data_IF_649071312056
#
_entry.id   IF_649071312056
#
_cell.length_a   1.000
_cell.length_b   1.000
_cell.length_c   1.000
_cell.angle_alpha   90.00
_cell.angle_beta   90.00
_cell.angle_gamma   90.00
#
_symmetry.space_group_name_H-M   'P 1'
#
loop_
_entity.id
_entity.type
_entity.pdbx_description
1 polymer ?
#
# COMPACT_ATOMS: atom_id res chain seq x y z
N UNK A 1 6.20 22.04 2.89
CA UNK A 1 5.80 21.30 3.49
C UNK A 1 6.10 19.52 3.84
N UNK A 2 5.24 18.77 4.96
CA UNK A 2 5.90 17.68 5.63
C UNK A 2 5.23 16.72 4.31
N UNK A 3 6.14 15.50 3.56
CA UNK A 3 5.73 14.82 2.61
C UNK A 3 4.60 14.02 3.48
N UNK A 4 3.25 13.52 2.64
CA UNK A 4 2.31 12.87 3.13
C UNK A 4 2.55 11.49 3.04
N UNK A 5 2.87 10.60 4.08
CA UNK A 5 2.95 8.97 3.93
C UNK A 5 2.04 8.64 4.87
N UNK A 6 1.62 7.41 3.70
CA UNK A 6 0.80 6.26 4.42
C UNK A 6 1.85 5.07 4.58
N UNK A 7 1.47 4.30 6.12
CA UNK A 7 2.28 3.41 6.40
C UNK A 7 0.78 1.51 6.14
N UNK A 8 1.30 1.22 5.58
CA UNK A 8 0.40 -0.10 5.74
C UNK A 8 0.85 -1.17 6.72
N UNK A 9 0.46 -1.85 7.53
CA UNK A 9 0.81 -2.42 8.59
C UNK A 9 -0.18 -4.05 8.31
N UNK A 10 0.03 -5.28 8.11
CA UNK A 10 -0.80 -6.65 8.47
C UNK A 10 -0.58 -7.21 9.36
N UNK A 11 -1.05 -8.24 9.81
CA UNK A 11 -0.79 -9.11 10.34
C UNK A 11 -2.26 -10.29 10.63
N UNK A 12 -2.51 -11.60 10.01
CA UNK A 12 -3.42 -12.44 10.77
C UNK A 12 -4.59 -12.24 10.29
N UNK A 13 -4.78 -11.42 9.27
CA UNK A 13 -6.54 -10.96 8.54
C UNK A 13 -6.17 -9.50 8.67
N UNK A 14 -5.67 -8.88 9.73
CA UNK A 14 -6.35 -7.66 9.80
C UNK A 14 -4.97 -6.58 8.81
N UNK A 15 -5.15 -5.97 8.23
CA UNK A 15 -4.82 -4.30 7.51
C UNK A 15 -4.61 -3.17 8.15
N UNK A 16 -4.09 -2.63 8.49
CA UNK A 16 -4.09 -0.92 9.17
C UNK A 16 -3.43 -0.38 8.29
N UNK A 17 -3.70 1.19 7.86
CA UNK A 17 -3.29 1.96 7.10
C UNK A 17 -3.57 3.18 7.70
N UNK A 18 -2.42 4.10 8.36
CA UNK A 18 -2.31 5.18 8.99
C UNK A 18 -2.13 6.45 7.90
N UNK A 19 -2.39 7.14 8.27
CA UNK A 19 -2.42 8.32 7.14
C UNK A 19 -1.20 9.61 8.02
N UNK A 20 0.11 10.00 7.86
CA UNK A 20 0.95 10.92 8.54
C UNK A 20 -0.37 12.62 8.36
N UNK A 21 -0.79 12.73 7.73
CA UNK A 21 -1.80 13.85 7.69
C UNK A 21 -2.36 14.19 9.06
N UNK A 22 -2.28 15.05 9.78
CA UNK A 22 -3.34 14.83 11.47
C UNK A 22 -4.25 15.57 11.11
N UNK A 23 -5.43 15.07 11.96
CA UNK A 23 -7.00 15.70 11.30
C UNK A 23 -6.55 17.18 12.93
N UNK A 24 -7.74 18.03 12.99
CA UNK A 24 -7.68 19.11 14.12
C UNK A 24 -7.35 18.83 15.16
N UNK A 25 -7.49 17.26 15.68
CA UNK A 25 -7.34 16.64 16.85
C UNK A 25 -5.82 16.10 16.55
N UNK A 26 -4.97 16.59 16.01
CA UNK A 26 -3.99 16.42 15.84
C UNK A 26 -3.64 14.44 15.84
N UNK A 27 -4.40 13.52 15.51
CA UNK A 27 -4.18 12.45 15.09
C UNK A 27 -4.48 12.36 13.27
N UNK A 28 -3.73 11.82 13.09
CA UNK A 28 -3.37 10.82 12.29
C UNK A 28 -4.88 9.63 11.32
N UNK A 29 -5.75 9.76 10.13
CA UNK A 29 -6.45 9.02 9.86
C UNK A 29 -5.83 7.45 9.96
N UNK A 30 -6.93 6.90 10.38
CA UNK A 30 -6.49 5.25 10.54
C UNK A 30 -7.41 4.40 9.73
N UNK A 31 -7.46 3.74 8.87
CA UNK A 31 -8.26 2.69 8.03
C UNK A 31 -7.79 1.42 8.54
N UNK A 32 -8.93 0.44 9.10
CA UNK A 32 -8.92 -0.77 9.67
C UNK A 32 -9.61 -1.44 8.43
N UNK A 33 -9.03 -3.20 8.04
CA UNK A 33 -8.95 -3.96 6.78
C UNK A 33 -9.31 -4.97 7.60
N UNK A 34 -10.57 -5.76 7.28
CA UNK A 34 -10.34 -7.08 8.12
C UNK A 34 -10.46 -8.69 6.85
N UNK A 35 -10.22 -9.71 6.59
CA UNK A 35 -10.12 -10.45 5.79
C UNK A 35 -10.26 -11.68 6.73
N UNK A 36 -11.59 -11.91 6.36
CA UNK A 36 -12.70 -13.64 7.38
C UNK A 36 -11.53 -14.52 7.04
N UNK A 37 -11.36 -15.14 5.68
CA UNK A 37 -10.12 -15.93 5.48
C UNK A 37 -8.86 -15.98 6.05
N UNK A 38 -8.39 -14.52 7.12
CA UNK A 38 -7.12 -14.28 7.39
C UNK A 38 -6.01 -14.19 6.30
N UNK A 39 -6.31 -14.10 4.76
CA UNK A 39 -5.24 -13.88 3.69
C UNK A 39 -4.71 -12.22 4.14
N UNK A 40 -3.65 -12.36 4.59
CA UNK A 40 -3.23 -10.84 4.95
C UNK A 40 -2.61 -10.21 3.98
N UNK A 41 -2.66 -10.95 2.81
CA UNK A 41 -1.72 -10.47 1.96
C UNK A 41 -2.12 -9.90 0.54
N UNK A 42 -3.64 -11.07 0.17
CA UNK A 42 -4.67 -10.00 -0.27
C UNK A 42 -5.68 -9.14 0.49
N UNK A 43 -6.01 -8.91 1.76
CA UNK A 43 -6.28 -7.72 2.63
C UNK A 43 -5.41 -6.73 2.35
N UNK A 44 -3.95 -6.52 2.59
CA UNK A 44 -3.02 -5.25 2.46
C UNK A 44 -3.35 -5.13 0.56
N UNK A 45 -3.58 -5.97 0.02
CA UNK A 45 -3.50 -5.90 -1.58
C UNK A 45 -4.39 -4.81 -1.89
N UNK A 46 -5.80 -4.97 -1.41
CA UNK A 46 -7.07 -4.89 -1.43
C UNK A 46 -7.36 -3.19 -0.84
N UNK A 47 -6.64 -3.16 0.69
CA UNK A 47 -6.87 -2.22 1.80
C UNK A 47 -5.76 -1.00 0.49
N UNK A 48 -5.10 -1.74 0.12
CA UNK A 48 -3.94 -0.45 -0.72
C UNK A 48 -4.70 0.46 -1.75
N UNK A 49 -5.21 -0.59 -2.44
CA UNK A 49 -6.12 -0.65 -3.88
C UNK A 49 -7.00 0.51 -3.65
N UNK A 50 -7.85 0.57 -2.57
CA UNK A 50 -9.11 1.32 -2.05
C UNK A 50 -8.53 2.65 -1.21
N UNK A 51 -7.18 3.10 -0.79
CA UNK A 51 -6.58 3.95 -0.07
C UNK A 51 -6.30 4.43 -1.87
N UNK A 52 -5.01 4.03 -2.38
CA UNK A 52 -5.06 4.59 -3.99
C UNK A 52 -6.12 5.63 -4.81
N UNK A 53 -7.31 4.58 -4.76
CA UNK A 53 -8.51 5.27 -5.20
C UNK A 53 -8.96 6.72 -4.76
N UNK A 54 -8.50 6.56 -3.64
CA UNK A 54 -8.69 8.19 -2.97
C UNK A 54 -8.16 9.26 -3.04
N UNK A 55 -6.69 9.02 -3.51
CA UNK A 55 -5.75 9.59 -3.82
C UNK A 55 -6.04 10.35 -4.85
N UNK A 56 -6.33 12.41 -4.84
CA UNK A 56 -6.39 12.59 -6.06
C UNK A 56 -5.53 12.47 -7.43
N UNK A 57 -6.12 12.59 -8.26
CA UNK A 57 -5.31 12.03 -10.01
C UNK A 57 -4.35 13.10 -9.97
N UNK A 58 -3.41 12.85 -10.77
CA UNK A 58 -2.78 14.15 -11.92
C UNK A 58 -3.29 15.11 -12.06
N UNK A 59 -4.53 15.24 -12.66
CA UNK A 59 -5.44 15.94 -13.53
C UNK A 59 -5.94 17.09 -12.49
N UNK A 60 -5.99 16.07 -11.30
CA UNK A 60 -7.33 17.36 -10.14
C UNK A 60 -6.54 17.69 -9.01
N UNK A 61 -5.50 17.59 -8.55
CA UNK A 61 -4.51 18.20 -8.11
C UNK A 61 -3.01 18.18 -8.28
N UNK A 62 -2.71 19.17 -8.31
CA UNK A 62 -1.60 19.73 -7.76
C UNK A 62 -0.54 19.34 -6.66
N UNK A 63 -0.02 18.35 -6.71
CA UNK A 63 1.07 18.20 -5.47
C UNK A 63 2.79 18.25 -5.38
N UNK A 64 3.28 19.41 -4.62
CA UNK A 64 4.40 19.92 -4.64
C UNK A 64 5.18 18.17 -4.29
N UNK A 65 4.92 17.23 -4.22
CA UNK A 65 5.25 16.02 -3.51
C UNK A 65 4.73 15.09 -3.74
N UNK A 66 5.37 13.89 -4.15
CA UNK A 66 4.72 12.68 -4.43
C UNK A 66 3.79 12.21 -3.04
N UNK A 67 2.78 11.24 -2.85
CA UNK A 67 2.71 10.94 -1.44
C UNK A 67 3.10 9.64 -1.57
N UNK A 68 3.60 9.00 -0.51
CA UNK A 68 4.62 8.15 -0.20
C UNK A 68 3.39 7.23 0.77
N UNK A 69 4.15 5.63 0.13
CA UNK A 69 2.90 4.31 0.44
C UNK A 69 4.14 3.34 1.33
N UNK A 70 4.44 3.27 2.38
CA UNK A 70 5.32 2.25 3.08
C UNK A 70 4.74 1.37 3.08
N UNK A 71 5.07 -0.09 2.41
CA UNK A 71 4.68 -1.22 2.34
C UNK A 71 5.12 -2.55 2.68
N UNK A 72 4.43 -3.35 3.98
CA UNK A 72 4.66 -4.27 4.96
C UNK A 72 5.35 -5.07 3.45
N UNK A 73 6.68 -6.27 4.16
CA UNK A 73 7.64 -7.35 3.21
C UNK A 73 6.57 -8.07 2.40
N UNK A 74 5.60 -8.29 3.03
CA UNK A 74 4.61 -9.62 2.41
C UNK A 74 3.91 -8.84 0.93
N UNK A 75 3.77 -7.82 0.40
CA UNK A 75 3.42 -7.28 -0.38
C UNK A 75 4.79 -5.99 -0.85
N UNK A 76 5.67 -5.93 -0.62
CA UNK A 76 6.84 -4.50 -0.84
C UNK A 76 7.44 -5.13 -2.38
N UNK A 77 7.29 -6.06 -3.10
CA UNK A 77 7.87 -6.89 -3.64
C UNK A 77 6.97 -6.30 -5.26
N UNK A 78 5.69 -6.13 -4.99
CA UNK A 78 4.40 -5.28 -5.79
C UNK A 78 4.94 -4.01 -6.27
N UNK A 79 6.26 -3.19 -5.57
CA UNK A 79 6.32 -1.91 -6.33
C UNK A 79 6.69 -1.74 -7.26
N UNK A 80 7.41 -2.71 -7.79
CA UNK A 80 8.38 -2.90 -9.17
C UNK A 80 7.22 -3.11 -9.96
N UNK A 81 7.38 -2.72 -11.36
CA UNK A 81 6.71 -2.58 -12.32
C UNK A 81 6.91 -3.96 -12.96
N UNK A 82 8.04 -3.87 -13.19
CA UNK A 82 8.44 -5.80 -13.81
C UNK A 82 7.73 -6.52 -13.13
N UNK A 83 7.62 -6.80 -11.85
CA UNK A 83 6.72 -8.15 -10.89
C UNK A 83 5.40 -7.73 -11.43
N UNK A 84 4.54 -6.52 -11.42
CA UNK A 84 3.24 -6.66 -11.91
C UNK A 84 2.61 -6.92 -12.85
N UNK A 85 3.87 -6.39 -13.87
CA UNK A 85 3.75 -6.72 -15.40
C UNK A 85 3.59 -8.42 -15.34
N UNK A 86 4.89 -8.75 -15.09
CA UNK A 86 4.72 -10.76 -15.56
C UNK A 86 3.42 -10.85 -14.89
N UNK A 87 3.09 -10.93 -13.17
CA UNK A 87 1.77 -11.40 -12.76
C UNK A 87 0.68 -10.94 -13.68
N UNK A 88 0.33 -9.82 -14.19
CA UNK A 88 -0.67 -9.66 -14.72
C UNK A 88 -1.02 -10.28 -16.21
N UNK A 89 0.47 -10.21 -16.71
CA UNK A 89 0.29 -11.00 -18.13
C UNK A 89 0.36 -12.14 -17.93
N UNK A 90 0.87 -12.80 -17.35
CA UNK A 90 0.66 -14.52 -17.28
C UNK A 90 0.22 -15.49 -16.59
N UNK A 91 -0.62 -14.15 -15.63
CA UNK A 91 -0.85 -14.83 -14.36
C UNK A 91 -0.07 -15.51 -13.74
N UNK A 92 0.92 -15.58 -13.71
CA UNK A 92 1.82 -16.61 -12.74
C UNK A 92 2.75 -15.56 -12.12
N UNK A 93 3.38 -16.33 -11.12
CA UNK A 93 4.62 -15.49 -10.34
C UNK A 93 5.58 -15.68 -11.21
N UNK A 94 6.88 -15.01 -11.07
CA UNK A 94 8.41 -15.45 -11.55
C UNK A 94 9.02 -16.91 -11.89
N UNK A 95 8.33 -17.07 -11.05
CA UNK A 95 8.90 -18.49 -10.93
C UNK A 95 8.24 -19.59 -11.57
N UNK A 96 6.59 -19.45 -11.98
CA UNK A 96 5.96 -19.88 -12.99
C UNK A 96 4.58 -20.58 -12.25
N UNK A 97 4.62 -20.38 -10.77
CA UNK A 97 3.36 -20.47 -9.94
C UNK A 97 2.49 -19.80 -10.13
N UNK A 98 1.26 -20.47 -10.08
CA UNK A 98 0.19 -19.84 -10.71
C UNK A 98 -0.53 -19.17 -9.86
N UNK A 99 -1.00 -18.20 -10.15
CA UNK A 99 -1.65 -17.02 -8.36
C UNK A 99 -2.90 -17.41 -8.68
N UNK A 100 -3.48 -17.53 -7.25
CA UNK A 100 -5.04 -17.44 -7.02
C UNK A 100 -5.93 -16.34 -7.98
N UNK A 101 -6.87 -16.71 -8.59
CA UNK A 101 -7.83 -15.77 -9.25
C UNK A 101 -7.95 -14.01 -8.81
N UNK A 102 -8.43 -14.33 -7.09
CA UNK A 102 -8.76 -13.07 -6.19
C UNK A 102 -7.39 -12.13 -6.15
N UNK A 103 -6.31 -12.97 -6.12
CA UNK A 103 -4.86 -12.08 -5.91
C UNK A 103 -4.80 -11.62 -7.06
N UNK A 104 -4.56 -12.10 -8.40
CA UNK A 104 -4.24 -11.82 -9.65
C UNK A 104 -5.22 -10.23 -9.96
N UNK A 105 -6.58 -10.50 -9.62
CA UNK A 105 -7.41 -9.38 -9.90
C UNK A 105 -7.10 -8.31 -9.33
N UNK A 106 -6.75 -8.41 -7.55
CA UNK A 106 -6.38 -7.18 -6.97
C UNK A 106 -4.99 -6.32 -7.45
N UNK A 107 -4.21 -7.23 -7.96
CA UNK A 107 -2.78 -6.85 -8.59
C UNK A 107 -2.85 -6.26 -9.85
N UNK A 108 -4.05 -7.00 -10.81
CA UNK A 108 -4.19 -6.06 -11.75
C UNK A 108 -4.59 -4.32 -11.74
N UNK A 109 -6.02 -4.35 -10.24
CA UNK A 109 -6.48 -3.26 -10.06
C UNK A 109 -5.28 -2.49 -9.35
N UNK A 110 -4.10 -3.28 -8.80
CA UNK A 110 -3.34 -1.89 -8.15
C UNK A 110 -1.94 -1.65 -9.29
N UNK A 111 -1.79 -2.48 -10.97
CA UNK A 111 -1.07 -1.70 -11.85
C UNK A 111 -1.72 -0.56 -11.94
N UNK A 112 -3.04 -0.72 -12.58
CA UNK A 112 -3.73 -0.04 -12.89
C UNK A 112 -3.99 1.52 -12.42
N UNK A 113 -4.04 1.01 -10.80
CA UNK A 113 -3.87 2.77 -10.09
C UNK A 113 -2.67 3.12 -9.86
N UNK A 114 -1.71 2.53 -9.96
CA UNK A 114 0.11 3.17 -9.95
C UNK A 114 -0.27 3.55 -11.27
N UNK A 115 -0.62 3.04 -12.40
CA UNK A 115 -0.27 4.09 -13.85
C UNK A 115 -1.32 4.90 -13.96
N UNK A 116 -2.31 5.36 -12.71
CA UNK A 116 -3.41 5.98 -13.38
C UNK A 116 -2.92 7.44 -12.50
N UNK A 117 -2.02 7.21 -11.17
CA UNK A 117 -1.72 8.01 -10.55
C UNK A 117 0.03 8.19 -10.84
N UNK A 118 0.78 7.68 -11.89
CA UNK A 118 1.96 7.92 -12.07
C UNK A 118 2.87 8.41 -10.91
N UNK A 119 3.78 9.65 -11.26
CA UNK A 119 4.43 10.70 -10.10
C UNK A 119 3.77 11.04 -9.05
N UNK A 120 2.75 11.15 -8.67
CA UNK A 120 1.84 11.33 -7.72
C UNK A 120 2.38 10.75 -6.30
N UNK A 121 2.39 9.66 -6.79
CA UNK A 121 2.95 8.42 -5.76
C UNK A 121 3.60 7.89 -5.78
N UNK A 122 4.52 7.45 -4.55
CA UNK A 122 5.79 6.63 -4.32
C UNK A 122 5.30 5.76 -3.79
N UNK A 123 5.73 4.35 -3.84
CA UNK A 123 5.44 3.19 -3.04
C UNK A 123 7.30 2.64 -2.44
N UNK A 124 7.47 2.36 -1.57
CA UNK A 124 8.59 2.63 -0.73
C UNK A 124 8.44 0.69 -0.04
N UNK A 125 8.97 -0.18 -0.01
CA UNK A 125 9.30 -1.49 1.11
C UNK A 125 10.31 -0.85 1.94
N UNK A 126 9.58 -1.85 3.24
CA UNK A 126 10.43 -1.98 4.44
C UNK A 126 12.18 -1.65 4.25
N UNK A 127 12.59 -2.82 3.51
CA UNK A 127 14.13 -3.55 2.95
C UNK A 127 15.10 -1.68 2.86
N UNK A 128 14.21 -1.51 2.07
CA UNK A 128 15.02 -0.01 1.46
C UNK A 128 14.84 1.07 2.32
N UNK A 129 14.09 1.10 3.60
CA UNK A 129 13.85 2.30 4.49
C UNK A 129 14.56 1.90 5.74
N UNK A 130 15.90 1.57 6.22
CA UNK A 130 16.22 1.88 7.04
C UNK A 130 16.63 3.15 7.92
N UNK A 131 15.11 3.72 7.57
CA UNK A 131 14.90 5.20 8.52
C UNK A 131 14.47 4.81 9.88
N UNK A 132 14.43 5.26 10.74
CA UNK A 132 13.82 5.09 12.48
C UNK A 132 12.65 5.37 11.91
N UNK A 133 12.02 6.90 11.47
CA UNK A 133 10.92 7.29 10.81
C UNK A 133 9.94 5.92 9.97
N UNK A 134 10.28 4.77 9.62
CA UNK A 134 9.68 3.41 9.10
C UNK A 134 9.14 2.92 10.01
N UNK A 135 10.10 2.76 11.24
CA UNK A 135 9.89 1.75 12.40
C UNK A 135 8.71 2.63 13.77
N UNK A 136 9.18 4.09 13.60
CA UNK A 136 8.17 5.05 14.60
C UNK A 136 6.48 4.74 13.67
N UNK A 137 6.75 4.81 12.19
CA UNK A 137 5.13 4.72 12.11
C UNK A 137 4.56 3.37 11.97
N UNK A 138 5.26 2.63 11.90
CA UNK A 138 4.87 1.00 11.91
C UNK A 138 4.36 0.68 13.02
N UNK A 139 5.70 1.11 13.97
CA UNK A 139 4.91 0.60 15.81
C UNK A 139 3.69 1.71 15.89
N UNK A 140 3.62 3.07 15.70
CA UNK A 140 2.46 3.88 15.79
C UNK A 140 0.89 3.39 15.46
N UNK A 141 1.44 2.85 14.07
CA UNK A 141 0.21 2.19 13.76
C UNK A 141 -0.55 1.04 14.44
N UNK A 142 0.40 0.23 14.84
CA UNK A 142 0.19 -0.81 15.51
C UNK A 142 -0.21 -0.77 17.01
N UNK A 143 0.30 0.41 18.02
CA UNK A 143 -0.33 1.00 19.10
C UNK A 143 -1.72 1.39 19.04
N UNK A 144 -2.17 2.35 18.09
CA UNK A 144 -3.46 2.63 17.78
C UNK A 144 -4.41 1.52 17.79
N UNK A 145 -4.05 0.05 17.58
CA UNK A 145 -4.86 -0.99 16.94
C UNK A 145 -4.98 -1.88 17.94
N UNK A 146 -3.53 -2.37 18.88
CA UNK A 146 -3.99 -2.53 20.18
C UNK A 146 -3.76 -1.81 21.30
#
# INVERSE_FOLDING_TARGET
MARRIYTVAGRAGTVVITDSKKNENGKGALYTFVDENQNTQLCAIKALNDILEIVPRPNQMKFDQPVVFLLPRFIEFLRYEDTRKVWVTTGCKKNGEQIAPELLAEVKRLDKNVELLSNNIQLFGQRGLKSQMFIDYRDATWKIVD
#
